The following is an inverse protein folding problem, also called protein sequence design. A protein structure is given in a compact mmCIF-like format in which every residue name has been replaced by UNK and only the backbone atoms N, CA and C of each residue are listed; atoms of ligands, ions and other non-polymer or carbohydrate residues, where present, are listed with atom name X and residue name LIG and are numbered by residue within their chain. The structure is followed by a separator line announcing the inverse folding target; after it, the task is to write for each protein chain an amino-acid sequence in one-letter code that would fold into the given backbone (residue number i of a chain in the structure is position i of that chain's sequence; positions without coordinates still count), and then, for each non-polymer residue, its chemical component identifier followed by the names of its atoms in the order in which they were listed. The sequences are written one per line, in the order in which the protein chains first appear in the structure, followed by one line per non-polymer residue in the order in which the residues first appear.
data_IF_109087659998
#
_entry.id   IF_109087659998
#
_cell.length_a   1.000
_cell.length_b   1.000
_cell.length_c   1.000
_cell.angle_alpha   90.00
_cell.angle_beta   90.00
_cell.angle_gamma   90.00
#
_symmetry.space_group_name_H-M   'P 1'
#
loop_
_entity.id
_entity.type
_entity.pdbx_description
1 polymer ?
#
# COMPACT_ATOMS: atom_id res chain seq x y z
N UNK A 1 13.83 3.29 -9.88
CA UNK A 1 11.91 3.32 -9.74
C UNK A 1 11.54 3.05 -8.30
N UNK A 2 10.56 3.65 -7.89
CA UNK A 2 9.88 3.76 -6.96
C UNK A 2 9.67 2.37 -6.69
N UNK A 3 9.67 1.70 -5.61
CA UNK A 3 9.40 0.18 -5.11
C UNK A 3 7.74 0.59 -3.99
N UNK A 4 6.81 0.25 -4.81
CA UNK A 4 5.39 0.61 -4.69
C UNK A 4 4.76 -0.95 -4.10
N UNK A 5 4.78 -1.41 -3.00
CA UNK A 5 4.07 -2.37 -2.59
C UNK A 5 2.72 -2.29 -1.62
N UNK A 6 1.57 -2.62 -2.25
CA UNK A 6 0.12 -2.52 -1.40
C UNK A 6 -0.18 -3.91 -1.06
N UNK A 7 0.05 -4.07 0.61
CA UNK A 7 -0.83 -5.02 1.44
C UNK A 7 -2.23 -5.44 1.40
N UNK A 8 -3.05 -5.96 1.00
CA UNK A 8 -4.22 -5.84 0.44
C UNK A 8 -4.89 -7.06 1.40
N UNK A 9 -6.16 -6.99 1.23
CA UNK A 9 -6.90 -8.27 1.94
C UNK A 9 -8.47 -8.34 1.27
N UNK A 10 -9.04 -9.61 1.17
CA UNK A 10 -10.54 -9.73 0.19
C UNK A 10 -11.23 -8.66 0.90
N UNK A 11 -12.08 -8.58 0.09
CA UNK A 11 -13.55 -7.59 -0.19
C UNK A 11 -13.18 -5.96 1.40
N UNK A 12 -12.10 -5.87 0.73
CA UNK A 12 -11.70 -4.28 1.48
C UNK A 12 -11.90 -3.26 0.34
N UNK A 13 -12.97 -2.75 -0.16
CA UNK A 13 -13.40 -1.16 -0.90
C UNK A 13 -11.79 -0.11 -0.33
N UNK A 14 -11.75 -0.36 0.69
CA UNK A 14 -10.00 0.74 0.78
C UNK A 14 -9.05 0.74 0.03
N UNK A 15 -8.68 -1.07 0.04
CA UNK A 15 -7.98 -1.75 -0.39
C UNK A 15 -7.89 -1.35 -2.33
N UNK A 16 -8.91 -1.81 -2.59
CA UNK A 16 -9.56 -1.42 -4.05
C UNK A 16 -9.36 0.31 -4.70
N UNK A 17 -9.73 1.55 -3.87
CA UNK A 17 -9.54 2.52 -3.56
C UNK A 17 -7.60 3.05 -4.06
N UNK A 18 -7.00 2.59 -3.04
CA UNK A 18 -5.91 2.75 -2.62
C UNK A 18 -4.80 2.34 -4.29
N UNK A 19 -5.23 0.89 -4.64
CA UNK A 19 -4.69 0.10 -6.01
C UNK A 19 -5.38 1.45 -7.11
N UNK A 20 -6.67 1.78 -7.20
CA UNK A 20 -7.24 2.54 -7.81
C UNK A 20 -6.12 3.99 -8.33
N UNK A 21 -6.13 4.69 -7.48
CA UNK A 21 -5.16 5.63 -6.81
C UNK A 21 -3.87 5.69 -7.86
N UNK A 22 -3.36 4.64 -7.08
CA UNK A 22 -2.09 4.36 -8.05
C UNK A 22 -1.38 3.98 -9.17
N UNK A 23 -3.15 2.90 -9.83
CA UNK A 23 -2.89 2.70 -11.13
C UNK A 23 -3.34 4.58 -11.84
N UNK A 24 -3.93 5.05 -11.38
CA UNK A 24 -4.49 6.65 -11.98
C UNK A 24 -3.70 7.60 -11.77
N UNK A 25 -2.53 7.27 -11.32
CA UNK A 25 -1.14 8.13 -11.57
C UNK A 25 -0.08 7.54 -12.33
N UNK A 26 -0.58 6.21 -12.87
CA UNK A 26 0.52 5.42 -13.66
C UNK A 26 1.99 5.24 -13.17
N UNK A 27 1.67 4.61 -11.57
CA UNK A 27 2.29 3.95 -10.59
C UNK A 27 2.03 2.68 -10.78
N UNK A 28 3.65 2.08 -11.35
CA UNK A 28 3.73 0.41 -11.09
C UNK A 28 3.53 -0.23 -9.68
N UNK A 29 3.14 -0.99 -9.44
CA UNK A 29 3.03 -1.31 -8.21
C UNK A 29 2.69 -2.79 -7.60
N UNK A 30 3.01 -3.70 -6.59
CA UNK A 30 2.98 -5.27 -6.31
C UNK A 30 1.84 -4.99 -5.20
N UNK A 31 0.69 -5.67 -5.72
CA UNK A 31 -0.19 -6.17 -4.62
C UNK A 31 0.01 -7.47 -3.57
N UNK A 32 -0.06 -7.34 -2.44
CA UNK A 32 0.27 -8.99 -1.92
C UNK A 32 -0.95 -8.83 -0.89
N UNK A 33 -1.57 -10.61 -0.97
CA UNK A 33 -2.68 -10.37 -0.50
C UNK A 33 -2.36 -11.24 1.12
N UNK A 34 -2.35 -10.20 2.26
CA UNK A 34 -1.86 -10.70 3.48
C UNK A 34 -2.65 -11.88 4.11
N UNK A 35 -3.98 -12.09 3.58
CA UNK A 35 -4.94 -12.67 4.37
C UNK A 35 -4.92 -14.41 3.45
N UNK A 36 -4.25 -14.38 2.33
CA UNK A 36 -4.18 -15.79 1.77
C UNK A 36 -2.45 -16.25 1.28
N UNK A 37 -1.63 -14.92 1.46
CA UNK A 37 -0.42 -15.04 1.48
C UNK A 37 0.70 -14.82 3.35
N UNK A 38 0.72 -15.83 3.88
CA UNK A 38 1.53 -15.47 5.32
C UNK A 38 2.92 -15.27 5.05
N UNK A 39 3.67 -15.22 4.05
CA UNK A 39 5.01 -14.48 4.08
C UNK A 39 4.61 -12.92 3.81
N UNK A 40 3.48 -12.40 2.62
CA UNK A 40 3.51 -11.16 3.01
C UNK A 40 2.72 -10.49 4.24
N UNK A 41 1.68 -10.87 5.14
CA UNK A 41 1.77 -10.73 6.07
C UNK A 41 2.63 -10.85 6.70
N UNK A 42 4.06 -11.61 7.32
CA UNK A 42 5.32 -11.25 8.07
C UNK A 42 5.75 -10.36 7.46
N UNK A 43 5.76 -10.04 6.02
CA UNK A 43 6.59 -8.84 5.19
C UNK A 43 5.74 -7.49 5.75
N UNK A 44 4.41 -7.37 5.94
CA UNK A 44 3.75 -6.19 6.20
C UNK A 44 4.13 -5.98 7.65
N UNK A 45 4.47 -6.81 7.85
CA UNK A 45 4.65 -6.64 10.24
C UNK A 45 6.06 -6.44 10.21
N UNK A 46 6.97 -6.84 9.01
CA UNK A 46 8.00 -6.08 9.60
C UNK A 46 8.58 -4.75 8.68
N UNK A 47 7.74 -4.31 8.32
CA UNK A 47 7.90 -3.43 7.46
C UNK A 47 6.99 -2.18 8.29
N UNK A 48 5.98 -2.43 8.40
CA UNK A 48 4.63 -1.44 8.90
C UNK A 48 4.27 -1.51 10.22
N UNK A 49 4.64 -2.55 11.10
CA UNK A 49 4.36 -3.11 12.84
C UNK A 49 2.95 -2.66 12.90
N UNK A 50 2.19 -2.83 11.57
CA UNK A 50 0.93 -3.14 11.80
C UNK A 50 0.43 -3.86 11.55
N UNK A 51 -1.06 -4.79 11.94
CA UNK A 51 -1.70 -5.70 11.16
C UNK A 51 -2.85 -5.12 10.92
N UNK A 52 -3.40 -3.46 10.52
CA UNK A 52 -4.71 -3.63 9.74
C UNK A 52 -4.16 -2.92 8.24
N UNK A 53 -4.94 -3.34 7.52
CA UNK A 53 -5.21 -3.27 5.82
C UNK A 53 -5.70 -2.19 5.41
N UNK A 54 -6.12 -1.33 4.51
CA UNK A 54 -4.65 -1.20 3.66
C UNK A 54 -3.53 -1.05 4.45
N UNK A 55 -2.31 -1.51 3.84
CA UNK A 55 -0.90 -1.58 3.85
C UNK A 55 -0.09 -0.79 2.89
N UNK A 56 0.15 0.45 1.89
CA UNK A 56 0.90 1.19 1.61
C UNK A 56 2.11 1.14 2.20
N UNK A 57 3.35 0.69 0.85
CA UNK A 57 4.76 1.08 1.35
C UNK A 57 5.48 1.64 -0.17
N UNK A 58 5.94 2.32 -0.07
CA UNK A 58 6.64 3.67 -1.06
C UNK A 58 7.84 3.67 -0.61
N UNK A 59 8.80 2.69 -1.55
CA UNK A 59 10.15 2.46 -1.30
C UNK A 59 10.83 2.90 0.82
N UNK A 60 10.74 3.40 1.61
CA UNK A 60 11.09 3.36 3.11
C UNK A 60 9.92 4.07 3.46
N UNK A 61 8.96 4.58 2.69
CA UNK A 61 7.64 5.09 3.88
C UNK A 61 6.57 4.38 3.89
N UNK A 62 6.11 4.26 4.70
CA UNK A 62 4.27 3.18 5.61
C UNK A 62 3.70 4.05 5.44
N UNK A 63 2.27 3.82 4.72
CA UNK A 63 1.14 4.20 5.02
C UNK A 63 -0.04 3.09 5.38
N UNK A 64 -0.27 3.66 6.49
CA UNK A 64 -1.60 2.53 6.72
C UNK A 64 -3.24 3.11 7.56
N UNK A 65 -4.26 2.67 7.24
CA UNK A 65 -5.72 3.25 7.56
C UNK A 65 -6.29 3.30 6.94
N UNK A 66 -7.37 3.96 6.69
CA UNK A 66 -8.53 3.93 5.68
C UNK A 66 -7.99 4.94 4.31
N UNK A 67 -8.46 4.26 3.47
CA UNK A 67 -7.93 5.49 2.12
C UNK A 67 -7.22 6.79 2.25
N UNK A 68 -8.81 7.28 2.67
CA UNK A 68 -8.62 8.99 3.11
C UNK A 68 -7.94 9.82 3.77
N UNK A 69 -6.93 9.25 4.74
CA UNK A 69 -5.48 9.47 5.65
C UNK A 69 -4.56 8.99 4.68
N UNK A 70 -4.45 7.97 3.67
CA UNK A 70 -3.33 7.27 3.39
C UNK A 70 -3.16 7.95 1.93
N UNK A 71 -4.23 8.92 1.57
CA UNK A 71 -4.24 9.61 0.06
C UNK A 71 -3.01 10.53 -0.25
N UNK A 72 -3.03 11.46 0.56
CA UNK A 72 -2.47 12.68 0.66
C UNK A 72 -1.12 12.19 0.93
N UNK A 73 -0.83 11.27 1.52
CA UNK A 73 0.60 10.54 1.51
C UNK A 73 1.40 10.01 0.61
N UNK A 74 0.48 9.14 0.11
CA UNK A 74 0.46 8.51 -0.75
C UNK A 74 0.77 9.43 -2.17
N UNK A 75 -0.03 10.41 -2.31
CA UNK A 75 0.18 11.26 -3.64
C UNK A 75 1.33 12.00 -3.27
N UNK A 76 1.74 12.49 -2.49
CA UNK A 76 3.17 13.30 -1.96
C UNK A 76 4.65 12.48 -2.40
N UNK A 77 4.47 11.12 -1.54
CA UNK A 77 5.23 10.13 -2.11
C UNK A 77 5.76 9.80 -3.34
N UNK A 78 4.31 9.76 -4.30
CA UNK A 78 4.39 9.94 -5.29
C UNK A 78 4.92 10.59 -6.46
N UNK A 79 5.22 12.14 -5.92
CA UNK A 79 5.41 13.44 -6.59
C UNK A 79 6.74 13.55 -6.31
N UNK A 80 7.34 13.11 -4.90
CA UNK A 80 9.10 12.79 -4.66
C UNK A 80 9.75 12.03 -5.26
N UNK A 81 9.04 11.38 -6.48
CA UNK A 81 10.17 10.23 -6.97
C UNK A 81 10.79 11.58 -8.32
N UNK A 82 11.91 10.86 -8.22
CA UNK A 82 12.81 11.75 -9.14
C UNK A 82 12.09 10.71 -10.68
#
# INVERSE_FOLDING_TARGET
MAQITVYTVPNCADCEAVKRLLTSQGATFTEKNVREDPAALAEMQAKANVRIAPVTVIDNQVFYGFFDDQRPGILEALARRP
#
